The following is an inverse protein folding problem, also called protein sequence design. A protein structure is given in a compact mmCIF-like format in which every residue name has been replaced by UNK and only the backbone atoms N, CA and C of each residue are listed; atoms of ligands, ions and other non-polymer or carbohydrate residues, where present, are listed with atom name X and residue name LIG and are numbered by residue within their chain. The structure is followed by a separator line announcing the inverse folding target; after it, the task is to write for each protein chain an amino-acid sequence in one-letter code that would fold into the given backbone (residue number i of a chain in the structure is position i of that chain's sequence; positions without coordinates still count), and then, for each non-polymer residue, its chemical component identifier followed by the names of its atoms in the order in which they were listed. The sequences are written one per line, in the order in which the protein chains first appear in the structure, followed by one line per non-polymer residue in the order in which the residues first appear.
data_IF_038342456742
#
_entry.id   IF_038342456742
#
_cell.length_a   1.000
_cell.length_b   1.000
_cell.length_c   1.000
_cell.angle_alpha   90.00
_cell.angle_beta   90.00
_cell.angle_gamma   90.00
#
_symmetry.space_group_name_H-M   'P 1'
#
loop_
_entity.id
_entity.type
_entity.pdbx_description
1 polymer ?
#
# COMPACT_ATOMS: atom_id res chain seq x y z
N UNK A 1 6.35 23.05 3.67
CA UNK A 1 5.82 23.67 3.00
C UNK A 1 4.67 22.83 2.29
N UNK A 2 3.78 23.10 1.59
CA UNK A 2 2.73 22.00 0.71
C UNK A 2 3.05 21.58 -0.39
N UNK A 3 2.92 19.92 -0.59
CA UNK A 3 3.38 19.24 -1.58
C UNK A 3 2.40 19.15 -2.94
N UNK A 4 2.67 18.93 -3.97
CA UNK A 4 1.56 18.94 -4.98
C UNK A 4 0.94 17.93 -5.35
N UNK A 5 1.15 16.92 -4.40
CA UNK A 5 0.43 15.60 -4.37
C UNK A 5 -0.23 15.27 -3.30
N UNK A 6 -0.82 14.95 -2.84
CA UNK A 6 -2.16 14.15 -2.14
C UNK A 6 -2.43 12.97 -2.18
N UNK A 7 -2.79 12.15 -0.72
CA UNK A 7 -3.75 10.77 -1.00
C UNK A 7 -4.58 10.54 -1.63
N UNK A 8 -5.11 9.71 -2.82
CA UNK A 8 -6.53 9.99 -3.16
C UNK A 8 -6.22 10.42 -5.11
N UNK A 9 -5.16 10.97 -4.91
CA UNK A 9 -4.93 12.01 -6.20
C UNK A 9 -4.26 11.27 -7.27
N UNK A 10 -4.91 11.24 -8.42
CA UNK A 10 -4.40 10.41 -9.52
C UNK A 10 -3.52 11.03 -9.89
N UNK A 11 -2.27 10.34 -10.66
CA UNK A 11 -1.01 11.01 -11.20
C UNK A 11 -0.59 10.04 -12.39
N UNK A 12 0.60 10.91 -12.65
CA UNK A 12 1.30 10.15 -14.40
C UNK A 12 3.00 10.47 -14.11
N UNK A 13 3.54 9.46 -14.12
CA UNK A 13 5.09 9.40 -14.28
C UNK A 13 5.23 10.23 -15.35
N UNK A 14 6.20 11.13 -14.65
CA UNK A 14 6.37 11.96 -16.30
C UNK A 14 8.23 11.73 -16.05
N UNK A 15 8.83 11.30 -15.99
CA UNK A 15 10.25 10.91 -15.95
C UNK A 15 10.80 9.49 -15.45
N UNK A 16 12.04 8.48 -15.42
CA UNK A 16 12.21 7.38 -15.17
C UNK A 16 11.41 6.04 -15.90
N UNK A 17 12.34 5.12 -15.37
CA UNK A 17 11.35 4.09 -16.13
C UNK A 17 9.92 3.58 -16.33
N UNK A 18 9.11 4.03 -15.58
CA UNK A 18 8.13 3.98 -15.54
C UNK A 18 6.93 5.13 -16.43
N UNK A 19 7.67 5.64 -17.41
CA UNK A 19 7.09 6.90 -17.67
C UNK A 19 5.97 6.38 -18.54
N UNK A 20 5.11 7.74 -18.14
CA UNK A 20 3.64 7.44 -18.56
C UNK A 20 2.36 6.58 -17.99
N UNK A 21 3.21 6.29 -17.29
CA UNK A 21 1.94 4.63 -16.39
C UNK A 21 1.08 6.23 -15.50
N UNK A 22 0.14 5.99 -15.69
CA UNK A 22 -0.90 6.52 -14.72
C UNK A 22 -1.47 6.03 -13.50
N UNK A 23 -1.28 6.09 -12.50
CA UNK A 23 -2.18 5.80 -10.81
C UNK A 23 -2.59 6.32 -9.76
N UNK A 24 -3.32 5.72 -9.01
CA UNK A 24 -3.31 6.93 -7.68
C UNK A 24 -2.42 7.05 -6.47
N UNK A 25 -2.66 8.16 -5.67
CA UNK A 25 -1.68 7.78 -4.89
C UNK A 25 -2.40 7.05 -3.72
N UNK A 26 -1.91 6.49 -3.32
CA UNK A 26 -1.75 5.28 -1.76
C UNK A 26 -1.26 5.90 -0.92
N UNK A 27 -0.39 6.25 -0.51
CA UNK A 27 0.35 7.21 0.55
C UNK A 27 1.45 8.27 0.43
N UNK A 28 1.71 9.28 0.72
CA UNK A 28 2.79 10.34 0.30
C UNK A 28 3.25 10.31 2.08
N UNK A 29 4.73 10.19 1.62
CA UNK A 29 6.21 10.14 2.86
C UNK A 29 6.32 11.65 2.77
N UNK A 30 6.33 12.71 3.45
CA UNK A 30 6.60 13.86 3.14
C UNK A 30 7.93 14.49 3.73
N UNK A 31 8.69 13.22 4.32
CA UNK A 31 10.00 13.25 4.96
C UNK A 31 11.08 13.12 3.91
N UNK A 32 10.88 12.15 3.09
CA UNK A 32 11.58 11.42 2.29
C UNK A 32 11.18 11.86 0.36
N UNK A 33 10.55 13.09 0.58
CA UNK A 33 10.05 13.35 -0.67
C UNK A 33 9.26 12.10 -1.51
N UNK A 34 8.59 11.31 -1.27
CA UNK A 34 8.07 10.26 -1.54
C UNK A 34 6.67 10.22 -1.68
N UNK A 35 6.35 9.22 -3.23
CA UNK A 35 4.86 8.92 -2.69
C UNK A 35 4.94 7.27 -3.81
N UNK A 36 3.78 6.69 -2.70
CA UNK A 36 3.13 5.43 -3.53
C UNK A 36 2.38 5.26 -3.96
N UNK A 37 1.94 4.89 -5.57
CA UNK A 37 1.59 4.56 -6.49
C UNK A 37 1.10 3.38 -6.98
N UNK A 38 -0.29 3.25 -6.84
CA UNK A 38 -1.15 2.21 -7.31
C UNK A 38 -0.37 1.40 -8.06
N UNK A 39 0.31 -0.21 -8.76
CA UNK A 39 0.54 -0.63 -9.99
C UNK A 39 1.70 -0.17 -10.31
N UNK A 40 2.51 1.36 -9.71
CA UNK A 40 3.89 1.57 -10.85
C UNK A 40 5.02 1.14 -9.78
N UNK A 41 6.34 1.51 -10.59
CA UNK A 41 7.38 0.81 -9.57
C UNK A 41 7.22 -0.22 -8.67
N UNK A 42 6.87 -1.33 -9.04
CA UNK A 42 6.58 -3.07 -8.70
C UNK A 42 7.86 -3.89 -8.48
N UNK A 43 7.90 -4.06 -7.41
CA UNK A 43 9.34 -5.21 -6.82
C UNK A 43 8.46 -6.34 -6.30
N UNK A 44 9.89 -7.12 -6.94
CA UNK A 44 9.87 -8.59 -6.38
C UNK A 44 10.60 -8.81 -4.92
N UNK A 45 9.94 -9.00 -3.68
CA UNK A 45 10.35 -9.32 -2.96
C UNK A 45 9.90 -10.68 -2.10
N UNK A 46 11.20 -11.56 -2.29
CA UNK A 46 11.44 -12.85 -2.11
C UNK A 46 11.29 -12.70 -0.17
N UNK A 47 10.01 -13.19 0.66
CA UNK A 47 9.93 -13.29 2.20
C UNK A 47 10.13 -14.80 2.13
N UNK A 48 11.60 -15.09 3.47
CA UNK A 48 11.45 -16.46 4.07
C UNK A 48 9.86 -16.69 4.98
N UNK A 49 9.91 -17.92 4.85
CA UNK A 49 8.95 -18.26 5.85
C UNK A 49 8.46 -18.18 7.07
N UNK A 50 7.58 -17.32 7.80
CA UNK A 50 7.68 -17.53 9.40
C UNK A 50 6.34 -18.55 10.17
N UNK A 51 6.81 -18.47 11.61
CA UNK A 51 5.72 -19.04 12.72
C UNK A 51 4.66 -18.58 12.29
N UNK A 52 4.00 -17.42 11.90
CA UNK A 52 2.42 -16.78 11.67
C UNK A 52 2.12 -17.03 9.85
N UNK A 53 3.09 -17.30 8.72
CA UNK A 53 2.94 -17.20 7.56
C UNK A 53 3.45 -17.70 6.58
N UNK A 54 3.40 -18.19 5.63
CA UNK A 54 4.07 -19.10 4.80
C UNK A 54 4.55 -17.75 3.92
N UNK A 55 6.08 -18.57 3.52
CA UNK A 55 6.91 -17.42 2.59
C UNK A 55 6.18 -17.83 0.95
N UNK A 56 7.40 -16.93 0.64
CA UNK A 56 6.90 -16.99 -1.07
C UNK A 56 7.71 -15.24 -1.44
N UNK A 57 7.05 -15.04 -2.52
CA UNK A 57 7.60 -14.19 -3.89
C UNK A 57 6.36 -13.02 -3.74
N UNK A 58 6.21 -11.78 -3.45
CA UNK A 58 5.35 -10.88 -2.95
C UNK A 58 6.55 -9.72 -3.71
N UNK A 59 5.52 -9.29 -4.25
CA UNK A 59 5.51 -8.01 -5.36
C UNK A 59 4.98 -6.57 -4.50
N UNK A 60 5.55 -5.65 -4.55
CA UNK A 60 5.06 -4.78 -3.56
C UNK A 60 5.51 -3.37 -4.44
N UNK A 61 4.49 -2.31 -4.60
CA UNK A 61 4.52 -1.20 -5.07
C UNK A 61 5.53 -0.10 -4.21
N UNK A 62 6.92 0.01 -4.32
CA UNK A 62 8.02 1.10 -4.12
C UNK A 62 7.85 2.26 -4.37
N UNK A 63 7.72 3.24 -3.04
CA UNK A 63 7.98 4.68 -3.46
C UNK A 63 8.82 5.68 -4.28
N UNK A 64 8.33 6.24 -5.33
CA UNK A 64 8.75 7.31 -6.30
C UNK A 64 9.09 8.58 -5.93
N UNK A 65 9.75 9.16 -6.27
CA UNK A 65 10.32 10.83 -5.48
C UNK A 65 9.25 11.39 -6.39
N UNK A 66 8.67 12.49 -5.48
CA UNK A 66 7.55 13.13 -5.59
C UNK A 66 7.97 14.13 -7.10
N UNK A 67 9.32 14.53 -7.46
CA UNK A 67 9.28 15.44 -8.78
C UNK A 67 9.07 15.05 -9.83
N UNK A 68 9.08 13.32 -9.61
CA UNK A 68 8.83 12.71 -11.12
C UNK A 68 7.43 12.41 -11.51
N UNK A 69 6.61 12.36 -10.45
CA UNK A 69 5.16 12.38 -10.68
C UNK A 69 4.47 13.82 -11.21
N UNK A 70 3.49 14.07 -11.64
CA UNK A 70 2.53 15.02 -12.03
C UNK A 70 0.97 14.73 -11.95
N UNK A 71 -0.09 15.26 -10.98
CA UNK A 71 -1.40 15.35 -11.19
C UNK A 71 -1.61 15.04 -12.47
N UNK A 72 -2.69 14.33 -12.61
CA UNK A 72 -3.53 14.28 -14.43
C UNK A 72 -4.62 14.48 -14.17
N UNK A 73 -5.25 15.31 -14.95
CA UNK A 73 -6.44 16.44 -14.96
C UNK A 73 -7.04 16.19 -16.37
N UNK A 74 -8.13 15.67 -17.09
CA UNK A 74 -8.77 15.32 -18.34
C UNK A 74 -7.43 14.69 -19.14
N UNK A 75 -6.42 13.50 -18.53
CA UNK A 75 -5.91 12.67 -19.02
C UNK A 75 -5.04 13.19 -19.32
N UNK A 76 -4.31 14.43 -19.02
CA UNK A 76 -3.08 15.60 -19.32
C UNK A 76 -2.53 15.64 -18.17
N UNK A 77 -0.98 15.69 -17.93
CA UNK A 77 -0.11 15.91 -16.71
C UNK A 77 -0.40 17.28 -16.87
N UNK A 78 -0.33 18.08 -15.18
CA UNK A 78 -1.01 19.47 -15.37
C UNK A 78 -0.41 19.89 -13.97
N UNK A 79 0.60 21.30 -14.41
CA UNK A 79 0.98 21.41 -12.75
C UNK A 79 0.41 22.18 -11.66
N UNK A 80 0.53 22.28 -10.63
CA UNK A 80 -0.19 22.91 -9.32
C UNK A 80 0.07 24.05 -9.20
N UNK A 81 -1.10 25.21 -8.81
CA UNK A 81 -0.79 26.67 -8.50
C UNK A 81 -1.83 26.04 -7.02
N UNK A 82 -1.11 27.11 -6.51
CA UNK A 82 -1.86 27.55 -4.44
C UNK A 82 -2.41 28.71 -4.48
N UNK A 83 -3.60 28.21 -4.10
CA UNK A 83 -4.44 30.00 -3.68
C UNK A 83 -4.92 29.93 -3.11
N UNK A 84 -5.54 31.25 -2.08
CA UNK A 84 -5.89 31.13 -1.02
C UNK A 84 -7.33 31.52 -1.09
N UNK A 85 -8.44 31.26 -0.74
CA UNK A 85 -9.63 31.53 -1.00
C UNK A 85 -9.85 33.00 0.63
N UNK A 86 -11.07 33.38 0.16
CA UNK A 86 -11.81 34.60 1.09
C UNK A 86 -11.85 34.17 2.41
N UNK A 87 -12.18 32.63 3.02
CA UNK A 87 -12.16 32.14 4.20
C UNK A 87 -10.78 31.27 4.89
N UNK A 88 -9.99 32.25 3.75
CA UNK A 88 -8.59 31.55 4.80
C UNK A 88 -8.46 30.07 4.91
N UNK A 89 -8.81 29.50 3.61
CA UNK A 89 -8.37 27.95 3.58
C UNK A 89 -7.58 27.87 2.20
N UNK A 90 -6.59 27.34 2.11
CA UNK A 90 -5.64 27.31 1.12
C UNK A 90 -6.21 25.85 0.06
N UNK A 91 -6.28 26.42 -1.19
CA UNK A 91 -6.92 25.37 -1.89
C UNK A 91 -5.42 25.13 -3.26
N UNK A 92 -5.57 23.55 -3.71
CA UNK A 92 -4.57 23.17 -4.75
C UNK A 92 -5.35 23.26 -6.19
N UNK A 93 -5.03 24.45 -7.27
CA UNK A 93 -5.79 24.33 -8.49
C UNK A 93 -4.81 24.01 -9.36
N UNK A 94 -5.36 23.31 -10.48
CA UNK A 94 -4.93 22.58 -12.27
C UNK A 94 -4.49 23.54 -12.64
N UNK A 95 -3.64 23.76 -12.92
CA UNK A 95 -3.15 25.05 -13.77
C UNK A 95 -3.93 25.57 -15.12
N UNK A 96 -3.86 24.18 -15.97
CA UNK A 96 -4.41 23.72 -17.41
C UNK A 96 -6.11 24.22 -17.49
N UNK A 97 -6.47 23.79 -16.01
CA UNK A 97 -8.64 23.82 -16.39
C UNK A 97 -9.17 24.05 -15.52
N UNK A 98 -8.31 25.10 -14.21
CA UNK A 98 -9.05 25.38 -13.48
C UNK A 98 -9.65 24.86 -11.97
N UNK A 99 -9.41 23.47 -12.61
CA UNK A 99 -10.23 22.45 -11.63
C UNK A 99 -9.31 22.07 -10.01
N UNK A 100 -10.40 22.57 -8.98
CA UNK A 100 -9.87 22.40 -8.28
C UNK A 100 -9.33 20.89 -7.35
N UNK A 101 -7.89 20.09 -7.26
CA UNK A 101 -7.72 18.74 -6.78
C UNK A 101 -7.53 18.97 -5.26
N UNK A 102 -8.01 19.73 -4.64
CA UNK A 102 -8.47 19.94 -2.83
C UNK A 102 -8.12 20.42 -2.06
N UNK A 103 -8.12 20.82 -1.14
CA UNK A 103 -7.90 21.74 0.11
C UNK A 103 -6.82 21.08 0.50
N UNK A 104 -6.07 21.83 1.28
CA UNK A 104 -4.65 21.64 1.73
C UNK A 104 -5.10 22.21 3.60
N UNK A 105 -5.49 23.16 3.42
CA UNK A 105 -5.72 23.70 4.97
C UNK A 105 -7.14 24.42 4.71
N UNK A 106 -7.90 23.83 5.67
CA UNK A 106 -9.31 24.11 6.08
C UNK A 106 -9.26 25.61 6.64
N UNK A 107 -10.92 26.39 6.28
CA UNK A 107 -11.22 27.58 6.43
C UNK A 107 -10.18 28.28 7.97
N UNK A 108 -10.16 29.36 7.81
CA UNK A 108 -9.77 29.79 8.64
C UNK A 108 -10.37 30.78 9.53
N UNK A 109 -11.93 30.35 9.89
CA UNK A 109 -12.93 30.95 10.65
C UNK A 109 -12.81 30.72 12.02
N UNK A 110 -12.36 32.30 12.69
CA UNK A 110 -12.32 32.27 13.98
C UNK A 110 -12.84 31.94 14.89
N UNK A 111 -13.53 30.73 15.18
CA UNK A 111 -14.78 30.65 15.93
C UNK A 111 -14.69 29.28 16.14
N UNK A 112 -13.33 28.39 17.28
CA UNK A 112 -13.63 27.29 17.52
C UNK A 112 -12.54 26.99 18.59
N UNK A 113 -12.85 26.60 20.25
CA UNK A 113 -12.24 25.56 20.88
C UNK A 113 -10.49 25.93 21.36
N UNK A 114 -9.99 27.04 21.06
CA UNK A 114 -8.34 27.78 21.05
C UNK A 114 -8.11 28.45 22.44
N UNK A 115 -9.27 27.94 23.50
CA UNK A 115 -8.38 28.11 25.41
C UNK A 115 -7.75 27.63 25.64
N UNK A 116 -6.48 29.10 26.02
CA UNK A 116 -5.21 28.44 26.72
C UNK A 116 -5.53 27.41 27.63
N UNK A 117 -4.92 25.94 27.50
CA UNK A 117 -5.15 25.05 28.60
C UNK A 117 -3.60 25.53 29.57
N UNK A 118 -4.59 26.16 31.34
CA UNK A 118 -3.67 26.76 32.06
C UNK A 118 -2.20 25.37 32.56
N UNK A 119 -1.22 25.68 32.06
CA UNK A 119 -0.29 24.69 32.36
C UNK A 119 -0.18 24.49 34.02
N UNK A 120 -0.68 23.56 34.32
CA UNK A 120 -1.08 23.06 35.90
C UNK A 120 0.43 23.42 36.17
N UNK A 121 1.20 24.13 37.60
CA UNK A 121 2.32 24.06 38.30
C UNK A 121 2.69 22.51 37.98
N UNK A 122 3.59 22.27 37.71
CA UNK A 122 4.70 20.43 37.91
C UNK A 122 4.27 19.95 39.36
N UNK A 123 3.48 19.53 40.08
CA UNK A 123 3.13 18.87 41.32
C UNK A 123 4.35 18.57 41.46
N UNK A 124 5.24 19.14 42.57
CA UNK A 124 6.95 18.39 42.50
C UNK A 124 6.49 16.96 43.03
N UNK A 125 7.48 15.95 42.43
CA UNK A 125 7.00 14.70 43.06
C UNK A 125 7.94 14.54 44.42
N UNK A 126 7.50 14.15 45.33
CA UNK A 126 7.62 14.09 46.52
C UNK A 126 8.95 12.52 46.65
N UNK A 127 10.05 13.87 46.96
CA UNK A 127 11.11 12.66 47.53
C UNK A 127 10.88 11.51 48.09
N UNK A 128 10.76 10.27 47.56
CA UNK A 128 10.32 9.01 48.07
C UNK A 128 11.62 8.94 49.36
N UNK A 129 11.30 9.12 50.35
CA UNK A 129 12.15 9.07 51.63
C UNK A 129 12.88 7.48 52.00
N UNK A 130 14.02 7.12 51.53
CA UNK A 130 14.66 5.54 51.66
C UNK A 130 14.50 4.97 52.95
N UNK A 131 13.32 4.20 53.47
CA UNK A 131 13.29 3.94 54.72
C UNK A 131 13.28 2.56 54.61
N UNK A 132 14.51 2.28 55.09
CA UNK A 132 15.23 1.17 55.39
C UNK A 132 14.70 0.38 56.79
N UNK A 133 14.29 -0.80 56.13
CA UNK A 133 13.48 -1.49 57.63
C UNK A 133 13.21 -3.28 56.95
N UNK A 134 13.24 -3.67 57.74
CA UNK A 134 13.15 -5.38 58.03
C UNK A 134 11.79 -6.25 56.71
N UNK A 135 12.35 -7.34 56.46
CA UNK A 135 11.62 -7.86 55.34
C UNK A 135 10.85 -9.28 56.37
N UNK A 136 9.53 -9.95 55.57
CA UNK A 136 9.25 -11.24 56.29
C UNK A 136 9.10 -12.30 54.87
N UNK A 137 9.49 -13.52 55.35
CA UNK A 137 9.14 -15.22 54.94
C UNK A 137 7.98 -14.81 53.53
N UNK A 138 8.45 -15.70 52.22
CA UNK A 138 8.16 -16.71 52.00
C UNK A 138 6.69 -17.09 51.87
N UNK A 139 6.03 -17.11 50.61
CA UNK A 139 4.98 -17.81 50.84
C UNK A 139 4.63 -18.74 49.43
N UNK A 140 4.97 -19.84 48.98
CA UNK A 140 4.67 -20.82 47.90
C UNK A 140 3.47 -22.10 47.97
N UNK A 141 2.52 -21.91 46.94
CA UNK A 141 1.35 -22.71 47.02
C UNK A 141 1.08 -23.85 45.82
N UNK A 142 1.72 -24.78 45.36
CA UNK A 142 0.84 -25.64 44.99
C UNK A 142 -0.56 -25.58 45.28
N UNK A 143 -1.37 -26.49 44.75
CA UNK A 143 -1.50 -27.45 43.75
C UNK A 143 -2.94 -27.65 43.24
N UNK A 144 -3.41 -29.01 42.39
CA UNK A 144 -4.13 -29.78 42.47
C UNK A 144 -5.05 -29.45 41.07
N UNK A 145 -6.10 -30.51 40.56
CA UNK A 145 -5.24 -31.88 39.77
C UNK A 145 -6.27 -32.52 39.55
N UNK A 146 -7.37 -32.88 38.18
CA UNK A 146 -7.86 -34.21 37.61
C UNK A 146 -7.39 -33.81 36.18
N UNK A 147 -7.05 -35.42 35.56
CA UNK A 147 -7.90 -37.11 35.49
C UNK A 147 -9.22 -37.09 35.20
N UNK A 148 -9.76 -37.83 34.17
CA UNK A 148 -8.96 -38.73 33.73
C UNK A 148 -9.07 -38.63 31.94
N UNK A 149 -9.17 -39.12 31.16
CA UNK A 149 -10.09 -40.15 30.89
C UNK A 149 -9.75 -41.09 29.48
N UNK A 150 -10.48 -42.42 29.06
CA UNK A 150 -10.22 -43.21 27.76
C UNK A 150 -10.85 -42.72 26.52
N UNK A 151 -10.63 -43.51 25.88
CA UNK A 151 -10.35 -44.47 24.99
C UNK A 151 -9.98 -44.98 23.90
N UNK A 152 -9.55 -46.12 23.12
CA UNK A 152 -9.30 -46.94 22.00
C UNK A 152 -9.81 -47.43 21.59
N UNK A 153 -9.47 -47.89 20.22
CA UNK A 153 -10.39 -48.51 19.05
C UNK A 153 -9.64 -47.97 17.72
N UNK A 154 -9.90 -48.76 16.70
CA UNK A 154 -8.92 -49.99 16.27
C UNK A 154 -8.92 -50.25 14.98
N UNK A 155 -7.61 -50.60 14.41
CA UNK A 155 -7.23 -51.25 12.24
C UNK A 155 -7.63 -50.12 11.49
N UNK A 156 -7.60 -50.58 10.55
CA UNK A 156 -6.79 -51.88 10.30
C UNK A 156 -5.84 -51.34 8.73
N UNK A 157 -5.04 -52.23 8.39
CA UNK A 157 -4.20 -52.02 7.38
C UNK A 157 -4.84 -52.61 6.01
N UNK A 158 -4.49 -52.48 4.96
CA UNK A 158 -4.56 -53.03 3.86
C UNK A 158 -3.78 -52.74 2.42
N UNK A 159 -2.67 -52.87 1.69
CA UNK A 159 -1.83 -52.88 0.32
C UNK A 159 -2.89 -53.34 -0.58
N UNK A 160 -2.07 -52.03 -1.69
CA UNK A 160 -2.54 -52.34 -3.42
C UNK A 160 -2.56 -50.94 -3.99
N UNK A 161 -1.88 -50.77 -4.92
CA UNK A 161 -1.00 -51.28 -6.01
C UNK A 161 -0.38 -50.30 -7.24
N UNK A 162 1.11 -50.93 -7.59
CA UNK A 162 1.22 -49.81 -9.07
C UNK A 162 0.59 -50.59 -9.62
N UNK A 163 0.43 -49.48 -11.02
CA UNK A 163 0.67 -49.85 -11.89
C UNK A 163 1.06 -48.49 -13.15
N UNK A 164 1.22 -48.72 -14.06
CA UNK A 164 1.83 -48.09 -14.97
C UNK A 164 1.42 -47.29 -16.67
N UNK A 165 2.54 -46.72 -17.31
CA UNK A 165 2.04 -45.95 -18.68
C UNK A 165 0.74 -44.96 -19.11
N UNK A 166 0.43 -44.14 -19.15
CA UNK A 166 1.55 -44.05 -20.84
C UNK A 166 0.72 -42.38 -20.84
N UNK A 167 1.60 -41.96 -21.26
CA UNK A 167 2.74 -41.29 -22.79
C UNK A 167 1.64 -41.37 -23.73
N UNK A 168 1.87 -39.80 -24.49
CA UNK A 168 1.29 -38.75 -25.71
C UNK A 168 0.25 -38.27 -25.41
N UNK A 169 0.14 -37.25 -26.64
CA UNK A 169 -0.58 -36.07 -25.85
C UNK A 169 -0.45 -34.96 -26.95
N UNK A 170 0.80 -34.39 -27.54
CA UNK A 170 0.68 -33.08 -27.66
C UNK A 170 0.19 -32.31 -29.22
N UNK A 171 -0.97 -32.05 -29.49
CA UNK A 171 -0.86 -31.44 -30.61
C UNK A 171 -1.69 -29.97 -30.58
N UNK A 172 -1.28 -29.30 -31.29
CA UNK A 172 -0.64 -27.87 -32.23
C UNK A 172 -1.92 -27.18 -32.08
N UNK A 173 -2.05 -25.84 -31.47
CA UNK A 173 -3.15 -25.01 -31.94
C UNK A 173 -3.33 -24.49 -33.53
N UNK A 174 -3.99 -24.94 -34.16
CA UNK A 174 -4.45 -24.53 -35.92
C UNK A 174 -4.82 -22.85 -35.97
N UNK A 175 -3.72 -22.49 -36.36
CA UNK A 175 -3.54 -21.22 -37.45
C UNK A 175 -3.90 -20.98 -38.61
N UNK A 176 -5.74 -21.01 -38.85
CA UNK A 176 -6.08 -21.06 -39.90
C UNK A 176 -5.63 -19.93 -40.45
N UNK A 177 -4.58 -20.49 -41.62
CA UNK A 177 -3.90 -19.49 -43.18
C UNK A 177 -5.04 -19.61 -44.25
N UNK A 178 -6.36 -18.54 -44.34
CA UNK A 178 -7.23 -18.04 -45.47
C UNK A 178 -5.95 -17.51 -46.32
N UNK A 179 -5.77 -18.33 -47.36
CA UNK A 179 -5.13 -17.44 -48.66
C UNK A 179 -5.98 -17.67 -49.74
N UNK A 180 -5.35 -17.03 -50.99
CA UNK A 180 -5.82 -16.84 -52.17
C UNK A 180 -7.08 -15.94 -52.04
N UNK A 181 -7.49 -15.19 -53.42
CA UNK A 181 -6.57 -15.23 -54.36
C UNK A 181 -7.22 -13.87 -55.81
N UNK A 182 -6.19 -13.75 -56.28
CA UNK A 182 -6.10 -12.75 -57.26
C UNK A 182 -7.07 -11.07 -57.31
N UNK A 183 -6.88 -10.55 -57.99
CA UNK A 183 -6.29 -9.88 -59.46
C UNK A 183 -5.40 -8.05 -59.37
N UNK A 184 -4.57 -8.42 -60.51
CA UNK A 184 -4.09 -7.06 -60.74
C UNK A 184 -5.14 -6.13 -61.27
N UNK A 185 -4.49 -4.59 -60.71
CA UNK A 185 -4.62 -3.27 -61.32
C UNK A 185 -3.32 -2.36 -61.00
N UNK A 186 -2.96 -1.74 -62.17
CA UNK A 186 -2.61 -0.65 -62.66
C UNK A 186 -2.63 0.79 -61.66
N UNK A 187 -1.35 1.41 -61.37
CA UNK A 187 -0.91 2.48 -62.03
C UNK A 187 -1.50 3.24 -62.74
N UNK A 188 -1.01 4.56 -62.45
CA UNK A 188 -2.18 6.05 -63.23
C UNK A 188 -2.66 7.14 -62.00
N UNK A 189 -2.20 7.86 -61.85
CA UNK A 189 -1.83 9.35 -62.39
C UNK A 189 -3.04 10.00 -63.13
N UNK A 190 -3.68 10.35 -62.29
CA UNK A 190 -4.15 12.08 -62.78
C UNK A 190 -4.66 12.96 -61.30
#
# INVERSE_FOLDING_TARGET
MPKHVRKGDMVIVTSGSFKGEIGSVMRVIPEDDRVVVKGVNMRTKHIKPSRVGQGGIITREEPIHISKVSPVVDGKPTRVRFETREDGSKIRVAVRNGQELGVIHGPRTSTAGGAGMPVAPRRAIPAKKVAKAAGSKVASSKTASSKTASSKTASSKTDSSKTDSSKAGGSKSAKSSKKTEKKAASKGSK
#
